data_IF_772596904749
#
_entry.id   IF_772596904749
#
_cell.length_a   1.000
_cell.length_b   1.000
_cell.length_c   1.000
_cell.angle_alpha   90.00
_cell.angle_beta   90.00
_cell.angle_gamma   90.00
#
_symmetry.space_group_name_H-M   'P 1'
#
loop_
_entity.id
_entity.type
_entity.pdbx_description
1 polymer ?
#
# COMPACT_ATOMS: atom_id res chain seq x y z
N UNK A 1 -10.22 -49.92 17.77
CA UNK A 1 -9.46 -49.40 16.73
C UNK A 1 -7.97 -49.58 16.35
N UNK A 2 -7.39 -48.50 17.42
CA UNK A 2 -6.25 -48.47 17.41
C UNK A 2 -5.20 -50.39 17.05
N UNK A 3 -5.61 -51.43 17.60
CA UNK A 3 -4.82 -52.45 17.33
C UNK A 3 -4.92 -52.95 15.45
N UNK A 4 -6.26 -52.46 14.82
CA UNK A 4 -6.98 -52.72 13.61
C UNK A 4 -6.00 -51.63 12.60
N UNK A 5 -5.87 -50.38 13.72
CA UNK A 5 -5.02 -49.70 12.23
C UNK A 5 -3.62 -49.89 12.67
N UNK A 6 -2.77 -50.50 12.96
CA UNK A 6 -1.49 -51.35 12.81
C UNK A 6 -1.57 -52.60 12.20
N UNK A 7 -2.44 -52.93 12.47
CA UNK A 7 -2.87 -54.46 12.01
C UNK A 7 -3.04 -54.75 10.65
N UNK A 8 -3.83 -53.88 9.71
CA UNK A 8 -4.58 -53.63 8.04
C UNK A 8 -4.02 -52.56 7.20
N UNK A 9 -2.94 -52.38 6.60
CA UNK A 9 -2.83 -50.77 5.73
C UNK A 9 -3.90 -50.59 5.28
N UNK A 10 -4.75 -51.75 4.58
CA UNK A 10 -5.88 -51.47 3.64
C UNK A 10 -7.16 -51.02 4.52
N UNK A 11 -7.10 -51.07 5.61
CA UNK A 11 -8.31 -50.61 6.47
C UNK A 11 -7.65 -49.13 6.75
N UNK A 12 -6.60 -48.88 6.85
CA UNK A 12 -5.80 -47.84 7.67
C UNK A 12 -6.45 -46.54 6.50
N UNK A 13 -5.98 -46.90 5.07
CA UNK A 13 -6.08 -46.72 4.02
C UNK A 13 -7.33 -45.78 3.48
N UNK A 14 -8.57 -46.83 3.92
CA UNK A 14 -9.64 -46.60 3.28
C UNK A 14 -10.24 -45.80 4.71
N UNK A 15 -10.49 -45.65 5.57
CA UNK A 15 -11.25 -44.98 6.84
C UNK A 15 -10.17 -43.54 6.53
N UNK A 16 -9.12 -43.48 6.81
CA UNK A 16 -8.27 -42.51 6.37
C UNK A 16 -8.65 -41.07 5.01
N UNK A 17 -9.08 -41.80 3.88
CA UNK A 17 -9.17 -41.07 2.87
C UNK A 17 -10.66 -40.89 2.88
N UNK A 18 -11.73 -41.85 3.45
CA UNK A 18 -12.98 -41.76 3.89
C UNK A 18 -13.64 -41.10 4.95
N UNK A 19 -12.50 -40.30 6.20
CA UNK A 19 -12.87 -40.25 7.03
C UNK A 19 -13.92 -38.65 7.44
N UNK A 20 -13.57 -37.53 6.27
CA UNK A 20 -15.08 -36.79 6.84
C UNK A 20 -16.52 -37.72 6.35
N UNK A 21 -16.72 -38.87 5.78
CA UNK A 21 -17.47 -39.68 5.73
C UNK A 21 -17.93 -40.41 6.68
N UNK A 22 -16.38 -40.87 7.46
CA UNK A 22 -17.00 -41.95 8.33
C UNK A 22 -17.23 -40.88 9.66
N UNK A 23 -17.34 -39.74 10.08
CA UNK A 23 -17.54 -38.86 10.64
C UNK A 23 -18.48 -38.22 10.84
N UNK A 24 -19.09 -38.30 9.58
CA UNK A 24 -20.37 -37.58 9.20
C UNK A 24 -21.50 -39.15 9.65
N UNK A 25 -21.36 -40.37 9.23
CA UNK A 25 -21.97 -41.56 9.70
C UNK A 25 -22.11 -41.52 11.25
N UNK A 26 -20.57 -41.72 12.26
CA UNK A 26 -20.61 -41.44 13.12
C UNK A 26 -21.59 -40.59 14.41
N UNK A 27 -21.55 -38.70 13.48
CA UNK A 27 -22.21 -38.06 14.36
C UNK A 27 -23.61 -38.34 13.62
N UNK A 28 -24.02 -38.79 12.74
CA UNK A 28 -25.62 -38.68 12.38
C UNK A 28 -26.18 -40.26 13.28
N UNK A 29 -25.32 -41.40 13.54
CA UNK A 29 -25.49 -42.36 14.46
C UNK A 29 -25.90 -41.94 15.47
N UNK A 30 -25.09 -41.18 16.54
CA UNK A 30 -25.13 -40.30 18.06
C UNK A 30 -26.31 -39.28 18.08
N UNK A 31 -26.66 -38.80 17.16
CA UNK A 31 -27.53 -38.01 17.04
C UNK A 31 -29.31 -39.03 17.07
N UNK A 32 -29.16 -39.56 15.83
CA UNK A 32 -30.48 -40.77 16.10
C UNK A 32 -30.71 -41.40 17.31
N UNK A 33 -29.45 -42.10 17.92
CA UNK A 33 -29.65 -42.67 19.17
C UNK A 33 -29.98 -41.38 20.59
N UNK A 34 -29.54 -40.49 20.31
CA UNK A 34 -29.95 -39.67 21.26
C UNK A 34 -31.23 -38.97 21.32
N UNK A 35 -31.49 -38.69 20.06
CA UNK A 35 -33.08 -38.34 19.13
C UNK A 35 -33.91 -39.15 19.74
N UNK A 36 -33.75 -40.60 19.55
CA UNK A 36 -34.60 -41.75 19.18
C UNK A 36 -35.07 -42.54 20.97
N UNK A 37 -33.98 -41.88 22.18
CA UNK A 37 -34.08 -42.32 23.21
C UNK A 37 -34.33 -40.84 23.75
N UNK A 38 -34.40 -40.12 23.65
CA UNK A 38 -35.42 -38.85 24.25
C UNK A 38 -36.58 -38.67 25.15
N UNK A 39 -36.43 -39.66 26.12
CA UNK A 39 -37.88 -40.18 26.78
C UNK A 39 -37.72 -38.79 28.10
N UNK A 40 -39.45 -38.75 28.39
CA UNK A 40 -39.07 -37.64 29.45
C UNK A 40 -39.07 -38.63 30.71
N UNK A 41 -38.14 -38.47 31.72
CA UNK A 41 -38.34 -39.17 32.93
C UNK A 41 -37.47 -40.32 32.53
N UNK A 42 -36.59 -40.42 31.20
CA UNK A 42 -35.66 -42.06 31.11
C UNK A 42 -34.85 -40.87 30.68
N UNK A 43 -33.66 -41.58 31.01
CA UNK A 43 -32.08 -41.39 31.07
C UNK A 43 -31.38 -41.74 29.29
N UNK A 44 -30.93 -40.40 28.60
CA UNK A 44 -30.69 -41.09 27.76
C UNK A 44 -30.04 -42.33 27.04
N UNK A 45 -30.32 -42.75 26.18
CA UNK A 45 -28.90 -44.29 25.96
C UNK A 45 -27.51 -44.10 25.86
N UNK A 46 -27.54 -42.97 25.23
CA UNK A 46 -25.55 -42.51 25.13
C UNK A 46 -25.24 -41.12 26.19
N UNK A 47 -24.80 -41.45 27.07
CA UNK A 47 -24.19 -40.40 27.85
C UNK A 47 -23.52 -39.09 27.25
N UNK A 48 -23.51 -37.72 27.41
CA UNK A 48 -22.15 -36.92 27.16
C UNK A 48 -20.55 -37.80 27.46
N UNK A 49 -20.47 -38.32 27.72
CA UNK A 49 -18.89 -38.94 27.53
C UNK A 49 -19.15 -40.41 27.02
N UNK A 50 -20.15 -40.77 27.07
CA UNK A 50 -20.02 -41.84 25.64
C UNK A 50 -19.98 -41.54 24.37
N UNK A 51 -20.71 -39.90 23.81
CA UNK A 51 -20.84 -39.74 22.72
C UNK A 51 -19.05 -39.28 22.45
N UNK A 52 -18.71 -38.72 23.56
CA UNK A 52 -17.36 -38.38 23.55
C UNK A 52 -15.91 -39.35 23.48
N UNK A 53 -16.76 -40.37 23.88
CA UNK A 53 -15.61 -42.50 23.68
C UNK A 53 -15.88 -42.77 22.58
N UNK A 54 -16.76 -42.53 21.55
CA UNK A 54 -17.43 -42.94 20.26
C UNK A 54 -16.66 -42.10 19.22
N UNK A 55 -16.37 -40.67 19.74
CA UNK A 55 -15.49 -39.81 18.47
C UNK A 55 -14.43 -40.39 18.37
N UNK A 56 -14.00 -39.90 20.25
CA UNK A 56 -12.35 -40.19 20.39
C UNK A 56 -12.09 -42.16 19.62
N UNK A 57 -12.90 -42.93 19.73
CA UNK A 57 -13.18 -44.42 18.89
C UNK A 57 -12.07 -43.87 17.57
N UNK A 58 -12.81 -43.19 16.85
CA UNK A 58 -12.60 -42.51 15.45
C UNK A 58 -11.44 -41.55 15.20
N UNK A 59 -10.57 -40.87 16.10
CA UNK A 59 -9.17 -40.01 16.08
C UNK A 59 -8.21 -40.28 15.92
N UNK A 60 -8.13 -41.54 15.16
CA UNK A 60 -6.88 -42.28 15.23
C UNK A 60 -6.57 -41.74 13.66
N UNK A 61 -7.99 -41.59 12.87
CA UNK A 61 -8.08 -41.45 11.40
C UNK A 61 -8.15 -40.34 11.08
N UNK A 62 -8.65 -39.47 12.35
CA UNK A 62 -8.86 -37.95 11.65
C UNK A 62 -7.55 -37.45 11.79
N UNK A 63 -6.34 -37.69 12.84
CA UNK A 63 -5.25 -37.34 12.89
C UNK A 63 -4.27 -37.74 11.35
N UNK A 64 -4.65 -39.33 11.00
CA UNK A 64 -4.13 -39.32 9.95
C UNK A 64 -4.29 -38.53 8.51
N UNK A 65 -5.72 -38.23 8.43
CA UNK A 65 -6.76 -37.73 8.11
C UNK A 65 -5.88 -36.02 7.59
N UNK A 66 -5.90 -35.51 8.71
CA UNK A 66 -5.18 -34.24 9.17
C UNK A 66 -3.41 -34.23 8.45
N UNK A 67 -2.85 -34.99 8.91
CA UNK A 67 -1.39 -35.28 8.29
C UNK A 67 -1.46 -35.08 6.69
N UNK A 68 -2.61 -36.00 6.04
CA UNK A 68 -2.71 -36.35 4.98
C UNK A 68 -3.10 -35.08 3.83
N UNK A 69 -3.80 -34.49 4.63
CA UNK A 69 -4.03 -32.77 4.12
C UNK A 69 -2.97 -32.00 3.71
N UNK A 70 -2.02 -31.56 5.50
CA UNK A 70 -0.74 -30.93 5.15
C UNK A 70 0.26 -31.50 4.38
N UNK A 71 0.61 -32.60 4.56
CA UNK A 71 1.54 -33.17 3.55
C UNK A 71 1.20 -33.12 2.09
N UNK A 72 0.09 -33.48 1.90
CA UNK A 72 -0.34 -33.22 0.54
C UNK A 72 -0.32 -31.83 -0.35
N UNK A 73 -0.39 -31.31 0.96
CA UNK A 73 -0.46 -29.09 -0.19
C UNK A 73 0.87 -29.06 0.31
N UNK A 74 1.21 -29.21 1.11
CA UNK A 74 2.95 -28.82 1.33
C UNK A 74 3.79 -29.53 0.38
N UNK A 75 3.74 -30.36 -0.17
CA UNK A 75 4.64 -31.05 -1.41
C UNK A 75 3.55 -30.36 -2.54
N UNK A 76 2.83 -29.96 -2.46
CA UNK A 76 2.41 -29.14 -3.71
C UNK A 76 3.43 -27.77 -3.49
N UNK A 77 3.56 -27.31 -2.65
CA UNK A 77 4.38 -26.03 -2.03
C UNK A 77 5.60 -26.18 -2.22
N UNK A 78 6.13 -27.02 -1.95
CA UNK A 78 7.12 -27.41 -1.87
C UNK A 78 8.08 -27.69 -3.53
N UNK A 79 7.17 -27.80 -4.65
CA UNK A 79 7.52 -28.52 -5.80
C UNK A 79 7.15 -27.17 -6.52
N UNK A 80 6.22 -25.88 -6.39
CA UNK A 80 6.34 -25.53 -7.29
C UNK A 80 7.21 -24.00 -6.90
N UNK A 81 7.69 -23.95 -5.34
CA UNK A 81 8.57 -23.19 -4.53
C UNK A 81 9.69 -23.92 -3.88
N UNK A 82 10.84 -24.41 -4.84
CA UNK A 82 11.79 -25.27 -4.51
C UNK A 82 12.62 -24.60 -3.69
N UNK A 83 13.27 -25.23 -2.52
CA UNK A 83 14.59 -24.42 -1.53
C UNK A 83 16.22 -25.21 -2.21
N UNK A 84 15.93 -26.13 -2.88
CA UNK A 84 16.77 -26.85 -3.15
C UNK A 84 18.28 -26.59 -3.47
N UNK A 85 17.93 -25.10 -4.06
CA UNK A 85 19.56 -24.63 -4.55
C UNK A 85 19.63 -23.49 -4.75
N UNK A 86 20.63 -22.61 -4.74
CA UNK A 86 20.89 -21.20 -5.63
C UNK A 86 20.62 -21.05 -6.55
N UNK A 87 20.79 -22.04 -7.52
CA UNK A 87 20.21 -22.32 -9.09
C UNK A 87 18.49 -22.39 -9.02
N UNK A 88 18.07 -23.16 -8.29
CA UNK A 88 16.71 -22.79 -8.47
C UNK A 88 15.91 -21.59 -7.86
N UNK A 89 16.63 -20.54 -7.44
CA UNK A 89 16.29 -19.02 -7.42
C UNK A 89 15.87 -18.72 -8.29
N UNK A 90 16.13 -18.92 -9.34
CA UNK A 90 15.61 -18.43 -10.98
C UNK A 90 14.35 -18.70 -11.40
N UNK A 91 13.55 -19.95 -10.63
CA UNK A 91 12.40 -20.19 -11.75
C UNK A 91 11.06 -19.83 -11.24
N UNK A 92 10.42 -19.07 -12.21
CA UNK A 92 9.51 -18.37 -12.30
C UNK A 92 8.28 -19.76 -12.03
N UNK A 93 7.44 -19.58 -10.99
CA UNK A 93 6.34 -20.50 -11.12
C UNK A 93 5.15 -20.44 -12.33
N UNK A 94 4.64 -21.30 -12.84
CA UNK A 94 4.10 -20.82 -13.86
C UNK A 94 2.48 -20.76 -13.10
N UNK A 95 1.96 -19.91 -13.79
CA UNK A 95 -0.08 -19.83 -13.82
C UNK A 95 -0.28 -20.99 -13.66
N UNK A 96 -0.46 -22.18 -14.47
CA UNK A 96 -0.96 -23.32 -14.33
C UNK A 96 -0.11 -23.85 -12.58
N UNK A 97 0.63 -23.82 -12.43
CA UNK A 97 1.03 -24.32 -10.76
C UNK A 97 0.17 -23.75 -9.92
N UNK A 98 0.15 -22.78 -10.05
CA UNK A 98 -0.25 -21.51 -8.89
C UNK A 98 -1.58 -21.83 -9.14
N UNK A 99 -2.25 -21.94 -10.03
CA UNK A 99 -3.54 -22.25 -10.31
C UNK A 99 -4.38 -23.77 -9.38
N UNK A 100 -3.35 -25.10 -9.67
CA UNK A 100 -3.31 -25.90 -9.76
C UNK A 100 -3.12 -25.83 -7.43
N UNK A 101 -2.14 -25.36 -7.22
CA UNK A 101 -2.40 -24.82 -5.40
C UNK A 101 -3.48 -24.20 -5.12
N UNK A 102 -4.33 -23.42 -5.82
CA UNK A 102 -5.22 -22.66 -5.19
C UNK A 102 -6.83 -23.72 -5.47
N UNK A 103 -6.91 -24.53 -6.76
CA UNK A 103 -7.66 -25.47 -6.97
C UNK A 103 -7.49 -26.57 -5.39
N UNK A 104 -6.69 -26.99 -5.45
CA UNK A 104 -6.50 -28.11 -4.37
C UNK A 104 -6.59 -27.78 -2.62
N UNK A 105 -6.59 -26.52 -2.67
CA UNK A 105 -6.94 -25.79 -1.52
C UNK A 105 -8.36 -25.53 -1.47
N UNK A 106 -8.92 -25.46 -2.49
CA UNK A 106 -10.14 -24.76 -2.35
C UNK A 106 -11.06 -26.66 -2.52
N UNK A 107 -10.59 -27.20 -3.31
CA UNK A 107 -11.30 -28.80 -3.05
C UNK A 107 -11.23 -29.49 -1.87
N UNK A 108 -10.06 -29.04 -1.30
CA UNK A 108 -10.39 -29.79 0.77
C UNK A 108 -10.91 -28.75 1.40
N UNK A 109 -11.10 -27.58 1.35
CA UNK A 109 -11.92 -27.03 2.10
C UNK A 109 -13.58 -27.33 1.34
N UNK A 110 -13.75 -27.48 0.23
CA UNK A 110 -15.18 -28.14 -0.11
C UNK A 110 -15.48 -29.72 0.40
N UNK A 111 -14.86 -30.36 0.66
CA UNK A 111 -14.74 -31.63 1.43
C UNK A 111 -15.51 -31.79 2.83
N UNK A 112 -14.65 -30.53 3.10
CA UNK A 112 -15.62 -30.13 5.14
C UNK A 112 -16.51 -29.29 5.08
N UNK A 113 -16.84 -28.68 3.99
CA UNK A 113 -17.46 -27.13 4.09
C UNK A 113 -18.93 -27.75 5.07
N UNK A 114 -19.40 -29.15 5.02
CA UNK A 114 -21.06 -28.97 5.78
C UNK A 114 -20.46 -29.69 7.07
N UNK A 115 -18.89 -30.03 7.52
CA UNK A 115 -18.91 -30.51 8.83
C UNK A 115 -18.18 -28.94 9.62
N UNK A 116 -18.79 -28.45 10.64
CA UNK A 116 -18.38 -27.52 11.22
C UNK A 116 -17.52 -27.72 12.26
N UNK A 117 -16.80 -28.86 12.40
CA UNK A 117 -16.03 -28.92 13.50
C UNK A 117 -14.47 -29.63 12.88
N UNK A 118 -14.53 -30.47 11.99
CA UNK A 118 -13.70 -30.76 11.01
C UNK A 118 -13.37 -29.62 10.16
N UNK A 119 -14.09 -29.05 9.49
CA UNK A 119 -13.83 -27.95 8.83
C UNK A 119 -12.84 -26.82 9.62
N UNK A 120 -12.79 -26.71 10.59
CA UNK A 120 -12.05 -25.71 11.47
C UNK A 120 -10.62 -26.81 11.74
N UNK A 121 -10.92 -27.64 11.82
CA UNK A 121 -9.09 -28.93 12.17
C UNK A 121 -8.31 -28.74 10.88
N UNK A 122 -9.29 -29.20 9.38
CA UNK A 122 -9.06 -28.51 8.16
C UNK A 122 -7.63 -27.27 7.97
N UNK A 123 -8.88 -26.44 8.26
CA UNK A 123 -8.42 -25.19 8.30
C UNK A 123 -7.19 -24.46 8.89
N UNK A 124 -7.31 -25.26 9.56
CA UNK A 124 -5.90 -24.92 10.80
C UNK A 124 -4.46 -25.64 10.25
N UNK A 125 -4.62 -27.11 9.06
CA UNK A 125 -3.66 -27.53 8.38
C UNK A 125 -3.39 -26.45 7.27
N UNK A 126 -4.43 -26.09 6.52
CA UNK A 126 -4.51 -25.14 5.32
C UNK A 126 -3.43 -23.89 5.70
N UNK A 127 -3.86 -23.03 6.87
CA UNK A 127 -3.18 -22.05 7.94
C UNK A 127 -1.78 -22.07 7.24
N UNK A 128 -1.45 -23.77 8.31
CA UNK A 128 0.02 -23.85 8.36
C UNK A 128 1.23 -23.54 6.90
N UNK A 129 0.29 -24.63 5.42
CA UNK A 129 0.42 -24.52 4.14
C UNK A 129 0.72 -23.36 4.04
N UNK A 130 -0.25 -22.16 3.90
CA UNK A 130 0.14 -20.90 3.57
C UNK A 130 0.95 -19.99 4.16
N UNK A 131 1.41 -20.32 5.36
CA UNK A 131 2.52 -19.41 6.46
C UNK A 131 3.54 -20.02 5.41
N UNK A 132 3.72 -21.57 5.52
CA UNK A 132 4.74 -21.93 4.26
C UNK A 132 4.95 -21.46 3.31
N UNK A 133 3.73 -21.24 2.41
CA UNK A 133 3.54 -20.55 0.93
C UNK A 133 4.65 -19.48 1.31
N UNK A 134 3.93 -19.14 2.09
CA UNK A 134 4.84 -17.44 2.03
C UNK A 134 6.15 -16.78 2.34
N UNK A 135 6.38 -18.01 3.18
CA UNK A 135 7.94 -18.30 3.39
C UNK A 135 8.84 -18.59 2.52
N UNK A 136 8.26 -19.48 1.95
CA UNK A 136 9.18 -20.06 0.27
C UNK A 136 9.10 -19.33 -0.43
N UNK A 137 7.96 -18.22 -0.85
CA UNK A 137 7.95 -16.78 -1.51
C UNK A 137 8.99 -15.24 -1.20
N UNK A 138 9.02 -15.52 0.13
CA UNK A 138 9.55 -14.87 0.35
C UNK A 138 11.52 -14.84 0.24
N UNK A 139 11.88 -15.95 0.27
CA UNK A 139 12.74 -16.23 -0.27
C UNK A 139 13.32 -16.89 -1.18
N UNK A 140 12.10 -16.40 -2.35
CA UNK A 140 12.30 -16.09 -3.81
C UNK A 140 12.55 -14.53 -4.11
N UNK A 141 12.19 -13.56 -3.35
CA UNK A 141 11.96 -12.67 -3.71
C UNK A 141 13.63 -11.75 -3.62
N UNK A 142 13.87 -10.98 -4.65
CA UNK A 142 14.86 -10.85 -5.29
C UNK A 142 14.93 -9.38 -4.59
N UNK A 143 16.20 -9.12 -3.87
CA UNK A 143 16.83 -8.01 -2.94
C UNK A 143 17.85 -7.01 -3.43
N UNK A 144 18.29 -7.65 -4.40
CA UNK A 144 19.75 -7.09 -4.85
C UNK A 144 19.32 -5.75 -5.58
N UNK A 145 20.67 -4.69 -6.25
CA UNK A 145 20.42 -3.44 -6.79
C UNK A 145 20.26 -3.52 -7.97
N UNK A 146 20.07 -4.82 -8.39
CA UNK A 146 19.50 -5.30 -9.66
C UNK A 146 17.96 -5.10 -9.75
N UNK A 147 17.27 -5.39 -8.49
CA UNK A 147 16.01 -5.18 -8.28
C UNK A 147 15.01 -4.01 -8.50
N UNK A 148 16.36 -3.14 -7.93
CA UNK A 148 15.27 -1.69 -7.76
C UNK A 148 15.86 -0.54 -8.63
N UNK A 149 16.58 -1.04 -9.86
CA UNK A 149 16.91 -0.21 -11.07
C UNK A 149 15.86 0.89 -11.54
N UNK A 150 15.84 1.69 -11.76
CA UNK A 150 14.48 2.49 -12.92
C UNK A 150 14.63 3.14 -13.94
N UNK A 151 15.93 2.51 -14.91
CA UNK A 151 16.74 3.11 -15.66
C UNK A 151 17.00 1.87 -16.45
N UNK A 152 16.87 1.77 -17.76
CA UNK A 152 16.79 1.03 -19.03
C UNK A 152 16.04 -0.43 -18.95
N UNK A 153 15.91 -1.34 -19.02
CA UNK A 153 15.39 -2.38 -19.22
C UNK A 153 14.68 -3.38 -18.32
N UNK A 154 14.08 -3.57 -18.01
CA UNK A 154 13.50 -4.74 -16.31
C UNK A 154 14.72 -5.36 -16.62
N UNK A 155 15.07 -5.36 -15.51
CA UNK A 155 16.43 -6.72 -15.33
C UNK A 155 15.26 -8.08 -15.02
N UNK A 156 16.06 -9.77 -15.52
CA UNK A 156 15.55 -10.57 -14.94
C UNK A 156 15.23 -11.04 -13.05
N UNK A 157 16.15 -10.24 -12.36
CA UNK A 157 15.75 -9.89 -11.00
C UNK A 157 13.93 -9.65 -10.97
N UNK A 158 13.54 -8.27 -11.45
CA UNK A 158 12.50 -7.60 -11.42
C UNK A 158 10.86 -8.31 -12.36
N UNK A 159 11.46 -8.76 -13.26
CA UNK A 159 10.14 -9.68 -14.49
C UNK A 159 10.05 -11.08 -12.85
N UNK A 160 11.36 -11.60 -12.08
CA UNK A 160 10.75 -12.63 -11.25
C UNK A 160 9.89 -11.93 -10.11
N UNK A 161 9.92 -11.07 -10.03
CA UNK A 161 9.80 -10.36 -8.63
C UNK A 161 7.68 -9.89 -9.07
N UNK A 162 7.90 -9.13 -9.85
CA UNK A 162 6.97 -8.80 -11.21
C UNK A 162 6.00 -10.42 -11.31
N UNK A 163 5.97 -11.35 -11.70
CA UNK A 163 5.25 -12.25 -11.42
C UNK A 163 5.30 -13.27 -10.41
N UNK A 164 6.04 -13.40 -9.45
CA UNK A 164 5.85 -13.47 -7.86
C UNK A 164 5.19 -12.28 -7.00
N UNK A 165 4.64 -11.12 -7.49
CA UNK A 165 4.02 -10.64 -7.03
C UNK A 165 2.12 -10.88 -7.55
N UNK A 166 2.30 -10.74 -8.75
CA UNK A 166 1.35 -11.67 -9.70
C UNK A 166 0.66 -12.94 -9.01
N UNK A 167 1.18 -13.86 -8.83
CA UNK A 167 1.30 -15.17 -8.47
C UNK A 167 0.59 -14.95 -6.98
N UNK A 168 1.27 -14.31 -6.35
CA UNK A 168 0.69 -14.07 -4.63
C UNK A 168 -0.20 -13.31 -4.87
N UNK A 169 -0.66 -12.44 -5.85
CA UNK A 169 -2.10 -11.54 -5.24
C UNK A 169 -2.70 -12.46 -5.99
N UNK A 170 -2.70 -13.49 -7.17
CA UNK A 170 -3.87 -14.48 -7.41
C UNK A 170 -4.06 -15.29 -6.27
N UNK A 171 -3.41 -15.95 -5.63
CA UNK A 171 -3.58 -16.94 -4.47
C UNK A 171 -4.20 -16.13 -3.39
N UNK A 172 -3.93 -14.89 -3.07
CA UNK A 172 -4.44 -14.30 -2.01
C UNK A 172 -5.87 -13.55 -2.24
N UNK A 173 -6.23 -13.47 -4.03
CA UNK A 173 -7.94 -12.91 -3.84
C UNK A 173 -8.83 -14.18 -4.32
N UNK A 174 -7.90 -15.03 -4.64
CA UNK A 174 -8.96 -16.32 -5.20
C UNK A 174 -9.23 -17.25 -3.55
N UNK A 175 -8.45 -17.35 -2.93
CA UNK A 175 -8.39 -17.72 -1.56
C UNK A 175 -9.16 -16.79 -0.60
N UNK A 176 -9.32 -15.44 -0.33
CA UNK A 176 -10.12 -14.98 0.26
C UNK A 176 -11.47 -14.66 -0.43
N UNK A 177 -12.09 -14.86 -1.53
CA UNK A 177 -13.21 -15.22 -2.18
C UNK A 177 -13.79 -16.48 -1.78
N UNK A 178 -12.84 -16.99 -1.76
CA UNK A 178 -13.71 -18.72 -0.80
C UNK A 178 -13.45 -18.13 0.28
N UNK A 179 -12.60 -17.63 1.52
CA UNK A 179 -12.81 -17.53 2.89
C UNK A 179 -14.06 -16.19 3.10
N UNK A 180 -14.71 -15.53 2.80
CA UNK A 180 -15.79 -14.78 2.12
C UNK A 180 -16.85 -15.77 2.10
N UNK A 181 -17.06 -17.02 1.92
CA UNK A 181 -17.99 -17.51 1.46
C UNK A 181 -18.16 -18.72 2.51
N UNK A 182 -17.49 -18.64 3.61
CA UNK A 182 -17.29 -19.31 4.97
C UNK A 182 -18.13 -18.89 6.52
N UNK A 183 -18.24 -19.40 7.40
CA UNK A 183 -18.55 -18.63 8.80
C UNK A 183 -17.39 -17.90 9.29
N UNK A 184 -17.68 -16.99 9.60
CA UNK A 184 -17.04 -16.22 10.55
C UNK A 184 -15.27 -16.77 10.59
N UNK A 185 -15.99 -17.54 12.02
CA UNK A 185 -15.20 -18.11 13.33
C UNK A 185 -13.71 -18.88 11.82
N UNK A 186 -14.50 -19.64 10.56
CA UNK A 186 -13.68 -20.13 9.91
C UNK A 186 -12.91 -19.03 8.81
N UNK A 187 -13.49 -18.07 8.43
CA UNK A 187 -12.46 -17.35 7.66
C UNK A 187 -11.78 -16.45 8.44
N UNK A 188 -11.61 -16.14 10.21
CA UNK A 188 -10.88 -15.60 10.84
C UNK A 188 -9.67 -16.67 10.54
N UNK A 189 -10.07 -18.09 10.57
CA UNK A 189 -8.25 -18.72 10.68
C UNK A 189 -7.67 -18.26 9.58
N UNK A 190 -8.45 -18.54 7.91
CA UNK A 190 -7.71 -17.80 7.14
C UNK A 190 -7.18 -16.45 7.11
N UNK A 191 -7.60 -15.17 7.73
CA UNK A 191 -7.10 -13.74 7.61
C UNK A 191 -5.61 -13.39 7.31
N UNK A 192 -5.38 -14.24 8.55
CA UNK A 192 -4.06 -13.80 9.65
C UNK A 192 -2.94 -14.64 8.43
N UNK A 193 -2.89 -15.77 7.90
CA UNK A 193 -2.10 -16.07 6.50
C UNK A 193 -2.31 -15.19 5.35
N UNK A 194 -3.44 -15.14 4.69
CA UNK A 194 -3.52 -14.60 3.63
C UNK A 194 -3.12 -12.83 3.74
N UNK A 195 -3.15 -12.21 4.96
CA UNK A 195 -2.60 -11.03 5.01
C UNK A 195 -1.09 -10.75 4.98
N UNK A 196 -0.36 -12.55 5.62
CA UNK A 196 1.01 -12.73 5.26
C UNK A 196 1.30 -12.40 3.64
N UNK A 197 0.92 -13.41 3.13
CA UNK A 197 0.96 -13.53 1.69
C UNK A 197 0.48 -12.28 1.02
N UNK A 198 -0.28 -11.30 0.97
CA UNK A 198 -0.06 -10.31 0.36
C UNK A 198 0.84 -8.98 0.98
N UNK A 199 1.22 -9.04 2.02
CA UNK A 199 2.42 -8.63 2.38
C UNK A 199 3.85 -9.06 1.69
N UNK A 200 3.98 -10.23 1.25
CA UNK A 200 5.29 -10.71 0.47
C UNK A 200 4.69 -10.31 -0.80
N UNK A 201 3.54 -10.01 -1.34
CA UNK A 201 3.59 -9.90 -2.86
C UNK A 201 3.98 -8.90 -2.75
N UNK A 202 3.40 -7.87 -2.06
CA UNK A 202 3.52 -6.08 -2.06
C UNK A 202 5.17 -5.80 -1.71
N UNK A 203 5.70 -6.61 -0.97
CA UNK A 203 7.17 -6.29 -0.80
C UNK A 203 8.31 -6.61 -1.75
N UNK A 204 7.76 -6.99 -2.69
CA UNK A 204 8.59 -8.21 -3.66
C UNK A 204 8.72 -6.85 -4.69
N UNK A 205 7.86 -5.93 -4.91
CA UNK A 205 7.99 -4.09 -5.37
C UNK A 205 7.88 -3.74 -4.95
N UNK A 206 7.65 -2.95 -3.70
CA UNK A 206 7.65 -2.29 -2.91
C UNK A 206 8.78 -1.44 -3.86
N UNK A 207 10.29 -1.90 -3.26
CA UNK A 207 11.94 -1.13 -3.32
C UNK A 207 11.80 -0.66 -5.00
N UNK A 208 11.41 -0.74 -6.27
CA UNK A 208 11.33 -0.62 -7.30
C UNK A 208 10.68 0.71 -7.38
N UNK A 209 9.48 0.72 -6.86
CA UNK A 209 8.36 1.95 -6.71
C UNK A 209 8.63 2.80 -5.81
N UNK A 210 9.42 2.53 -4.26
CA UNK A 210 10.29 3.61 -3.84
C UNK A 210 11.37 4.45 -4.42
N UNK A 211 12.47 3.36 -5.46
CA UNK A 211 13.36 3.63 -6.03
C UNK A 211 12.76 4.85 -7.24
N UNK A 212 11.48 4.38 -7.98
CA UNK A 212 11.15 5.32 -8.83
C UNK A 212 10.67 6.62 -8.27
N UNK A 213 9.86 6.60 -7.36
CA UNK A 213 9.38 7.86 -6.58
C UNK A 213 10.74 8.99 -6.11
N UNK A 214 11.84 8.00 -5.37
CA UNK A 214 13.03 8.79 -5.05
C UNK A 214 13.60 9.55 -6.72
N UNK A 215 13.35 8.92 -7.32
CA UNK A 215 14.15 9.88 -9.10
C UNK A 215 13.10 10.81 -9.18
N UNK A 216 11.69 10.30 -9.05
CA UNK A 216 10.84 11.84 -9.61
C UNK A 216 10.92 12.78 -8.34
N UNK A 217 11.19 12.48 -7.26
CA UNK A 217 11.65 13.61 -6.36
C UNK A 217 12.67 14.38 -6.44
N UNK A 218 13.67 13.56 -6.37
CA UNK A 218 15.17 14.22 -7.01
C UNK A 218 14.77 15.07 -8.29
N UNK A 219 14.03 15.08 -9.14
CA UNK A 219 13.89 15.68 -10.69
C UNK A 219 13.51 16.86 -10.15
N UNK A 220 12.42 16.72 -9.31
CA UNK A 220 11.16 18.18 -8.54
C UNK A 220 12.50 19.02 -7.66
N UNK A 221 13.27 18.32 -6.71
CA UNK A 221 14.08 19.29 -6.30
C UNK A 221 15.81 19.80 -7.16
N UNK A 222 15.32 19.77 -8.35
CA UNK A 222 15.88 20.75 -9.34
C UNK A 222 15.09 21.69 -9.11
N UNK A 223 14.19 22.46 -9.14
CA UNK A 223 13.25 23.22 -9.20
C UNK A 223 13.90 24.19 -8.32
N UNK A 224 14.45 24.03 -7.53
CA UNK A 224 15.30 24.83 -6.48
C UNK A 224 16.82 25.72 -6.88
N UNK A 225 17.45 24.86 -8.10
CA UNK A 225 18.14 25.21 -9.09
C UNK A 225 17.90 25.95 -9.78
N UNK A 226 16.96 26.51 -10.09
CA UNK A 226 16.10 27.07 -11.58
C UNK A 226 15.93 28.96 -10.70
N UNK A 227 16.01 29.56 -11.79
CA UNK A 227 15.93 31.03 -11.73
C UNK A 227 14.43 31.49 -12.08
N UNK A 228 13.83 31.59 -10.69
CA UNK A 228 12.29 32.22 -10.94
C UNK A 228 12.06 33.54 -10.24
N UNK A 229 13.10 34.49 -9.91
CA UNK A 229 13.18 35.78 -10.24
C UNK A 229 13.48 36.98 -11.50
N UNK A 230 13.11 36.20 -12.50
CA UNK A 230 13.28 37.21 -13.96
C UNK A 230 14.16 38.01 -14.03
N UNK A 231 15.35 37.73 -14.10
CA UNK A 231 16.49 39.14 -14.25
C UNK A 231 16.82 39.01 -15.77
N UNK A 232 16.35 38.10 -16.24
CA UNK A 232 17.23 37.42 -17.82
C UNK A 232 16.21 38.53 -18.85
N UNK A 233 16.49 38.94 -19.70
CA UNK A 233 16.03 39.66 -21.04
C UNK A 233 15.35 38.10 -22.08
N UNK A 234 16.29 36.69 -21.78
CA UNK A 234 15.57 35.80 -22.22
C UNK A 234 14.44 34.93 -21.72
N UNK A 235 14.33 35.37 -20.86
CA UNK A 235 12.72 34.52 -19.64
C UNK A 235 11.41 34.53 -19.96
N UNK A 236 11.46 35.44 -21.53
CA UNK A 236 10.22 35.53 -22.51
C UNK A 236 10.56 34.89 -23.52
N UNK A 237 11.09 34.16 -24.24
CA UNK A 237 11.46 33.91 -25.09
C UNK A 237 12.27 32.59 -24.83
N UNK A 238 11.86 31.27 -24.13
CA UNK A 238 11.87 30.22 -23.63
C UNK A 238 10.62 29.40 -23.01
N UNK A 239 9.91 29.13 -24.06
CA UNK A 239 8.88 28.71 -24.58
C UNK A 239 8.80 27.32 -24.23
N UNK A 240 9.63 26.48 -23.85
CA UNK A 240 10.25 25.38 -23.39
C UNK A 240 9.57 24.98 -22.46
N UNK A 241 9.28 23.45 -21.64
CA UNK A 241 9.15 23.03 -20.81
C UNK A 241 10.47 23.32 -19.62
N UNK A 242 10.36 23.49 -18.36
CA UNK A 242 11.21 23.50 -17.19
C UNK A 242 12.08 21.89 -17.65
N UNK A 243 13.90 22.31 -17.80
CA UNK A 243 14.72 21.04 -17.79
C UNK A 243 14.28 20.02 -16.80
N UNK A 244 13.99 20.38 -15.63
CA UNK A 244 13.65 18.83 -14.84
C UNK A 244 12.12 18.30 -15.23
N UNK A 245 11.27 18.77 -15.78
CA UNK A 245 9.97 18.47 -16.15
C UNK A 245 10.16 17.79 -17.45
N UNK A 246 11.09 17.95 -18.01
CA UNK A 246 11.49 17.31 -19.38
C UNK A 246 12.22 15.57 -18.74
N UNK A 247 13.15 15.65 -17.89
CA UNK A 247 13.44 14.69 -17.23
C UNK A 247 12.58 14.15 -16.35
N UNK A 248 11.46 14.93 -15.86
CA UNK A 248 10.36 14.03 -14.51
C UNK A 248 9.43 12.84 -15.88
N UNK A 249 9.30 13.67 -17.11
CA UNK A 249 7.95 13.27 -18.08
C UNK A 249 8.86 11.98 -18.73
N UNK A 250 9.92 11.90 -18.81
CA UNK A 250 11.04 11.13 -19.70
C UNK A 250 10.97 9.81 -18.62
N UNK A 251 11.78 10.00 -17.23
CA UNK A 251 11.22 9.00 -16.30
C UNK A 251 10.01 8.65 -16.37
N UNK A 252 8.87 9.03 -15.91
CA UNK A 252 7.43 8.53 -15.81
C UNK A 252 7.44 8.06 -17.00
N UNK A 253 7.19 7.97 -18.53
CA UNK A 253 7.15 7.51 -19.78
C UNK A 253 7.97 6.04 -20.09
N UNK A 254 9.02 6.37 -19.46
CA UNK A 254 10.02 5.26 -19.50
C UNK A 254 9.31 3.88 -18.04
N UNK A 255 9.27 4.50 -17.17
CA UNK A 255 8.44 3.87 -16.57
C UNK A 255 7.39 3.21 -16.22
N UNK A 256 6.49 3.50 -17.00
CA UNK A 256 5.61 3.64 -18.02
C UNK A 256 5.50 1.92 -19.10
N UNK A 257 5.89 2.42 -20.00
CA UNK A 257 6.77 1.41 -20.97
C UNK A 257 7.17 0.12 -20.60
N UNK A 258 8.68 0.21 -19.59
CA UNK A 258 9.42 -0.89 -19.18
C UNK A 258 8.86 -1.59 -17.97
N UNK A 259 8.04 -0.85 -17.14
CA UNK A 259 7.91 -1.76 -15.38
C UNK A 259 6.23 -1.40 -15.83
N UNK A 260 5.34 -0.85 -15.58
CA UNK A 260 4.05 -0.76 -15.70
C UNK A 260 3.02 -1.89 -16.52
N UNK A 261 4.01 -1.30 -18.12
CA UNK A 261 3.33 -2.42 -18.95
C UNK A 261 3.38 -4.12 -18.39
N UNK A 262 4.32 -4.45 -17.86
CA UNK A 262 4.24 -5.85 -17.71
C UNK A 262 3.57 -6.25 -16.11
N UNK A 263 3.58 -5.10 -15.26
CA UNK A 263 2.87 -5.20 -14.65
C UNK A 263 1.57 -4.65 -13.99
N UNK A 264 0.65 -4.43 -14.97
CA UNK A 264 -0.56 -3.80 -15.01
C UNK A 264 -0.70 -4.41 -16.70
N UNK A 265 -1.20 -5.45 -16.80
CA UNK A 265 -1.65 -5.77 -17.99
C UNK A 265 -2.91 -5.89 -18.82
N UNK A 266 -2.79 -4.80 -19.93
CA UNK A 266 -4.00 -4.03 -19.81
C UNK A 266 -5.23 -5.07 -20.23
N UNK A 267 -5.45 -6.62 -19.79
CA UNK A 267 -6.37 -6.93 -19.85
C UNK A 267 -7.60 -7.55 -18.66
N UNK A 268 -7.58 -6.40 -17.89
CA UNK A 268 -8.10 -6.69 -16.61
C UNK A 268 -9.19 -6.19 -16.67
N UNK A 269 -9.99 -6.40 -17.47
CA UNK A 269 -12.01 -6.03 -17.06
C UNK A 269 -12.42 -5.91 -15.61
N UNK A 270 -11.54 -6.37 -14.91
CA UNK A 270 -11.82 -6.60 -13.01
C UNK A 270 -11.58 -5.42 -12.70
N UNK A 271 -12.71 -4.65 -12.00
CA UNK A 271 -12.90 -3.41 -11.25
C UNK A 271 -12.11 -3.98 -10.15
N UNK A 272 -11.73 -4.75 -9.56
CA UNK A 272 -10.37 -4.81 -8.56
C UNK A 272 -9.39 -3.96 -8.15
N UNK A 273 -8.98 -3.37 -7.73
CA UNK A 273 -7.81 -2.77 -7.34
C UNK A 273 -6.77 -3.57 -7.04
N UNK A 274 -5.88 -3.48 -7.67
CA UNK A 274 -4.28 -4.58 -7.05
C UNK A 274 -3.34 -3.89 -6.79
N UNK A 275 -2.39 -4.48 -6.21
CA UNK A 275 -1.26 -4.06 -5.46
C UNK A 275 -0.13 -3.31 -6.15
N UNK A 276 -0.08 -3.75 -7.83
CA UNK A 276 0.30 -2.62 -8.32
C UNK A 276 -0.60 -1.20 -8.38
N UNK A 277 -1.62 -1.38 -8.97
CA UNK A 277 -2.46 0.14 -9.11
C UNK A 277 -2.48 0.96 -7.71
N UNK A 278 -2.08 0.35 -6.43
CA UNK A 278 -2.40 1.19 -5.46
C UNK A 278 -1.44 1.95 -4.98
N UNK A 279 -0.07 0.94 -5.33
CA UNK A 279 1.41 1.53 -5.31
C UNK A 279 1.95 3.18 -6.28
N UNK A 280 1.26 2.57 -7.49
CA UNK A 280 1.39 3.29 -8.74
C UNK A 280 0.35 4.98 -7.94
N UNK A 281 -0.95 4.69 -7.32
CA UNK A 281 -1.87 5.96 -7.03
C UNK A 281 -0.97 6.36 -5.74
N UNK A 282 -0.40 5.77 -4.65
CA UNK A 282 0.41 6.11 -4.03
C UNK A 282 1.69 7.31 -4.54
N UNK A 283 2.60 6.49 -5.08
CA UNK A 283 3.07 7.44 -5.75
C UNK A 283 2.64 8.34 -6.28
N UNK A 284 2.00 8.30 -7.40
CA UNK A 284 1.19 9.95 -7.99
C UNK A 284 0.83 10.81 -7.14
N UNK A 285 0.30 10.39 -5.92
CA UNK A 285 -0.11 10.98 -4.96
C UNK A 285 0.87 11.78 -4.21
N UNK A 286 1.69 11.32 -4.14
CA UNK A 286 2.84 11.82 -3.39
C UNK A 286 3.85 12.55 -4.29
N UNK A 287 3.82 12.25 -5.51
CA UNK A 287 4.50 13.87 -6.97
C UNK A 287 3.92 14.85 -6.57
N UNK A 288 2.27 14.43 -7.01
CA UNK A 288 1.83 15.85 -6.85
C UNK A 288 1.76 16.96 -5.61
N UNK A 289 1.92 16.13 -4.21
CA UNK A 289 2.35 17.04 -2.82
C UNK A 289 3.29 17.46 -3.30
N UNK A 290 4.51 16.29 -3.33
CA UNK A 290 5.95 17.00 -3.32
C UNK A 290 6.10 18.17 -4.05
N UNK A 291 5.60 17.97 -5.01
CA UNK A 291 5.90 19.17 -6.11
C UNK A 291 4.87 20.31 -5.70
N UNK A 292 3.95 20.17 -4.64
CA UNK A 292 3.23 21.54 -4.23
C UNK A 292 4.14 22.07 -3.51
N UNK A 293 4.56 21.30 -2.71
CA UNK A 293 5.68 21.82 -1.58
C UNK A 293 6.75 22.58 -2.03
N UNK A 294 7.60 22.08 -3.16
CA UNK A 294 8.71 22.45 -3.57
C UNK A 294 8.00 23.60 -4.33
N UNK A 295 7.85 23.89 -4.84
CA UNK A 295 6.76 24.84 -5.87
C UNK A 295 6.21 26.18 -4.27
N UNK A 296 5.59 25.40 -3.44
CA UNK A 296 5.59 26.99 -2.15
C UNK A 296 6.64 27.46 -2.13
N UNK A 297 7.28 26.90 -2.03
CA UNK A 297 8.54 27.28 -1.26
C UNK A 297 9.63 28.00 -1.59
N UNK A 298 9.75 27.80 -3.74
CA UNK A 298 10.41 28.80 -4.20
C UNK A 298 10.10 30.56 -4.01
N UNK A 299 11.40 31.17 -3.60
CA UNK A 299 11.40 32.33 -3.43
C UNK A 299 12.76 33.07 -4.18
N UNK A 300 12.79 34.00 -4.70
CA UNK A 300 11.87 34.87 -5.18
C UNK A 300 11.04 34.49 -6.14
N UNK A 301 9.66 34.81 -6.25
CA UNK A 301 8.96 33.95 -7.38
C UNK A 301 8.47 35.83 -7.89
N UNK A 302 8.69 35.98 -9.71
CA UNK A 302 8.05 37.01 -10.04
C UNK A 302 6.96 36.43 -10.83
N UNK A 303 6.48 37.46 -11.47
CA UNK A 303 5.50 37.08 -12.33
C UNK A 303 5.50 36.30 -13.85
N UNK A 304 6.98 36.37 -14.66
CA UNK A 304 7.23 35.32 -15.08
C UNK A 304 7.47 33.82 -14.72
N UNK A 305 8.51 34.16 -13.17
CA UNK A 305 8.43 32.88 -12.99
C UNK A 305 6.69 32.20 -12.30
N UNK A 306 5.75 32.82 -11.62
CA UNK A 306 4.22 32.19 -11.88
C UNK A 306 3.89 31.43 -12.87
N UNK A 307 4.18 32.30 -13.96
CA UNK A 307 3.91 32.08 -15.62
C UNK A 307 4.61 30.44 -16.07
N UNK A 308 6.10 30.20 -15.30
CA UNK A 308 6.76 29.28 -15.21
C UNK A 308 6.24 27.84 -14.60
N UNK A 309 5.89 28.29 -13.30
CA UNK A 309 5.27 27.79 -12.75
C UNK A 309 4.21 27.22 -12.78
N UNK A 310 3.37 27.57 -13.52
CA UNK A 310 1.86 27.32 -14.04
C UNK A 310 2.43 26.21 -15.13
N UNK A 311 2.77 26.64 -16.13
CA UNK A 311 3.42 25.69 -17.04
C UNK A 311 3.81 24.70 -16.51
N UNK A 312 4.63 24.41 -15.66
CA UNK A 312 5.30 23.27 -15.07
C UNK A 312 4.31 22.85 -14.06
N UNK A 313 3.73 22.69 -13.63
CA UNK A 313 1.85 22.35 -12.48
C UNK A 313 1.30 21.41 -13.92
N UNK A 314 1.09 22.24 -15.37
CA UNK A 314 0.20 21.53 -16.29
C UNK A 314 1.51 20.55 -16.95
N UNK A 315 2.12 20.33 -17.23
CA UNK A 315 3.21 19.39 -17.53
C UNK A 315 2.95 18.25 -16.59
N UNK A 316 3.18 18.36 -15.18
CA UNK A 316 3.27 17.56 -13.97
C UNK A 316 1.79 16.88 -14.18
N UNK A 317 0.65 17.58 -14.16
CA UNK A 317 -0.24 17.28 -14.13
C UNK A 317 -1.03 15.98 -15.45
N UNK A 318 -0.11 16.38 -16.88
CA UNK A 318 -0.29 15.55 -17.56
C UNK A 318 0.80 14.45 -17.82
N UNK A 319 1.95 14.66 -17.16
CA UNK A 319 2.69 13.38 -17.09
C UNK A 319 2.17 12.21 -16.39
N UNK A 320 1.91 12.74 -14.98
CA UNK A 320 1.69 11.72 -13.76
C UNK A 320 -0.21 11.05 -14.39
N UNK A 321 -0.93 12.03 -15.02
CA UNK A 321 -2.38 11.59 -15.64
C UNK A 321 -2.50 10.38 -16.89
N UNK A 322 -1.08 10.94 -17.62
CA UNK A 322 -0.85 9.63 -18.90
C UNK A 322 0.12 8.27 -18.62
N UNK A 323 0.60 8.86 -17.66
CA UNK A 323 2.08 7.65 -17.85
C UNK A 323 2.00 7.10 -16.29
N UNK A 324 1.33 7.54 -15.24
CA UNK A 324 1.37 6.91 -14.13
C UNK A 324 -0.07 6.51 -13.78
N UNK A 325 -1.22 7.78 -13.29
CA UNK A 325 -2.24 7.47 -12.80
C UNK A 325 -3.03 8.43 -13.31
N UNK A 326 -4.79 8.12 -13.44
CA UNK A 326 -5.41 8.99 -13.57
C UNK A 326 -5.69 10.32 -12.48
N UNK A 327 -5.34 11.73 -12.79
CA UNK A 327 -5.47 11.99 -11.91
C UNK A 327 -6.69 12.77 -11.45
N UNK A 328 -7.84 12.16 -11.51
CA UNK A 328 -9.56 12.90 -11.32
C UNK A 328 -9.56 11.78 -10.37
N UNK A 329 -9.19 10.35 -10.18
CA UNK A 329 -8.84 9.54 -9.31
C UNK A 329 -7.99 9.55 -7.76
N UNK A 330 -7.23 10.88 -7.96
CA UNK A 330 -6.43 10.74 -6.66
C UNK A 330 -6.91 11.84 -5.76
N UNK A 331 -7.95 12.50 -5.77
CA UNK A 331 -9.12 13.12 -4.63
C UNK A 331 -8.16 14.13 -4.05
N UNK A 332 -7.53 14.35 -3.21
CA UNK A 332 -7.04 15.52 -2.55
C UNK A 332 -5.93 16.28 -2.66
N UNK A 333 -4.67 15.43 -3.36
CA UNK A 333 -3.78 15.96 -3.70
C UNK A 333 -3.86 16.65 -5.28
N UNK A 334 -4.86 15.43 -6.07
CA UNK A 334 -5.48 16.50 -7.10
C UNK A 334 -5.86 17.99 -7.37
N UNK A 335 -6.91 17.84 -6.30
CA UNK A 335 -7.09 18.86 -5.88
C UNK A 335 -6.43 20.04 -5.49
N UNK A 336 -5.48 19.88 -4.51
CA UNK A 336 -4.40 20.63 -4.43
C UNK A 336 -3.44 21.47 -5.66
N UNK A 337 -3.34 20.39 -6.27
CA UNK A 337 -2.85 20.99 -7.61
C UNK A 337 -3.73 22.11 -8.04
N UNK A 338 -4.71 21.87 -8.51
CA UNK A 338 -5.69 22.33 -8.96
C UNK A 338 -5.92 23.94 -8.69
N UNK A 339 -6.78 23.62 -7.13
CA UNK A 339 -6.03 25.23 -6.15
C UNK A 339 -5.20 26.04 -6.16
N UNK A 340 -3.77 25.67 -6.40
CA UNK A 340 -2.54 25.98 -5.56
C UNK A 340 -2.29 26.89 -6.81
N UNK A 341 -2.48 26.48 -8.48
CA UNK A 341 -2.02 27.05 -9.33
C UNK A 341 -2.89 28.58 -9.81
N UNK A 342 -4.19 28.47 -9.50
CA UNK A 342 -4.70 29.81 -9.14
C UNK A 342 -4.33 30.52 -8.13
N UNK A 343 -3.75 30.31 -7.22
CA UNK A 343 -3.49 30.44 -5.88
C UNK A 343 -2.00 31.41 -6.20
N UNK A 344 -1.30 30.78 -7.03
CA UNK A 344 0.09 31.81 -6.87
C UNK A 344 -0.26 33.46 -8.18
N UNK A 345 -1.18 33.21 -8.64
CA UNK A 345 -1.92 34.77 -8.94
C UNK A 345 -2.82 35.37 -8.08
N UNK A 346 -3.17 34.82 -7.40
CA UNK A 346 -4.49 35.90 -6.46
C UNK A 346 -3.48 37.07 -5.75
N UNK A 347 -3.97 38.04 -5.77
CA UNK A 347 -3.67 39.30 -5.09
C UNK A 347 -3.51 38.65 -3.51
N UNK A 348 -2.28 39.35 -2.42
CA UNK A 348 -2.52 39.25 -1.34
C UNK A 348 -3.95 39.33 -0.38
N UNK A 349 -4.60 40.30 -0.59
CA UNK A 349 -5.66 41.57 0.01
C UNK A 349 -6.44 39.97 -0.87
N UNK A 350 -7.02 39.44 -1.34
CA UNK A 350 -7.74 37.96 -1.89
C UNK A 350 -7.75 36.82 -1.66
N UNK A 351 -6.57 36.64 -0.82
CA UNK A 351 -6.35 35.55 -0.51
C UNK A 351 -6.70 34.65 0.81
N UNK A 352 -7.03 35.30 2.08
CA UNK A 352 -7.53 34.71 2.85
C UNK A 352 -9.31 34.40 2.95
N UNK A 353 -10.43 35.28 1.74
CA UNK A 353 -11.73 34.41 1.73
C UNK A 353 -11.47 33.54 0.49
N UNK A 354 -10.60 33.20 -0.45
CA UNK A 354 -10.71 32.55 -1.54
C UNK A 354 -11.46 31.24 -1.13
N UNK A 355 -11.79 30.22 -1.68
CA UNK A 355 -12.07 28.81 -1.47
C UNK A 355 -11.23 27.91 -1.64
N UNK A 356 -10.46 28.14 -2.44
CA UNK A 356 -9.03 27.50 -2.88
C UNK A 356 -8.23 27.24 -1.50
N UNK A 357 -8.12 27.77 -0.35
CA UNK A 357 -7.52 27.15 0.32
C UNK A 357 -7.96 25.93 1.05
N UNK A 358 -9.55 26.10 0.57
CA UNK A 358 -9.60 24.68 1.82
C UNK A 358 -9.31 23.54 0.84
N UNK A 359 -8.75 23.52 -0.30
CA UNK A 359 -8.12 22.26 -1.26
C UNK A 359 -6.78 22.01 -1.23
N UNK A 360 -6.07 23.36 -0.26
CA UNK A 360 -4.62 23.17 0.17
C UNK A 360 -4.29 23.12 1.66
N UNK A 361 -3.28 22.40 1.88
CA UNK A 361 -2.90 21.70 3.12
C UNK A 361 -2.75 23.70 3.82
N UNK A 362 -2.49 23.99 4.50
CA UNK A 362 -2.03 25.15 5.78
C UNK A 362 -0.56 25.63 5.24
N UNK A 363 0.07 24.26 6.22
CA UNK A 363 1.56 24.75 6.04
C UNK A 363 1.84 24.71 4.04
N UNK A 364 1.32 24.65 3.40
CA UNK A 364 1.67 25.11 1.65
C UNK A 364 1.60 26.03 1.49
N UNK A 365 -0.02 26.51 1.93
CA UNK A 365 -0.47 28.20 2.20
C UNK A 365 0.32 29.09 2.65
N UNK A 366 0.71 28.68 4.22
CA UNK A 366 2.19 29.79 4.84
C UNK A 366 3.13 29.57 4.26
N UNK A 367 4.03 28.38 3.77
CA UNK A 367 4.83 28.33 2.99
C UNK A 367 5.39 29.32 1.42
N UNK A 368 3.76 29.38 0.74
CA UNK A 368 3.84 30.12 -0.43
C UNK A 368 3.63 31.81 0.13
N UNK A 369 3.21 32.18 1.19
CA UNK A 369 3.05 33.67 1.78
C UNK A 369 4.56 34.12 1.85
N UNK A 370 5.60 33.29 2.33
CA UNK A 370 7.07 33.72 2.62
C UNK A 370 7.18 34.57 0.58
N UNK A 371 6.98 34.25 -0.19
CA UNK A 371 7.31 34.66 -1.70
C UNK A 371 6.66 35.81 -1.68
N UNK A 372 5.49 36.18 -1.11
CA UNK A 372 5.35 37.49 -1.41
C UNK A 372 5.63 38.78 -0.17
N UNK A 373 5.99 37.51 0.52
CA UNK A 373 6.64 38.43 1.63
C UNK A 373 7.98 39.74 1.63
N UNK A 374 7.72 40.39 2.47
CA UNK A 374 9.55 41.46 2.21
C UNK A 374 10.65 40.79 2.61
N UNK A 375 12.08 40.47 2.29
CA UNK A 375 13.26 39.94 2.46
C UNK A 375 13.59 39.77 3.65
N UNK A 376 13.09 40.60 4.65
CA UNK A 376 13.81 40.31 5.64
C UNK A 376 12.71 39.37 6.47
N UNK A 377 11.47 39.03 6.15
CA UNK A 377 10.55 37.84 6.95
C UNK A 377 11.44 36.69 6.20
N UNK A 378 12.29 35.77 6.54
CA UNK A 378 12.89 34.67 6.36
C UNK A 378 12.17 33.37 6.92
N UNK A 379 12.24 32.43 6.17
CA UNK A 379 11.28 31.24 5.81
C UNK A 379 12.18 30.45 7.11
N UNK A 380 11.38 29.10 7.56
CA UNK A 380 12.21 28.55 9.03
C UNK A 380 13.04 27.66 8.30
N UNK A 381 12.99 27.39 7.12
CA UNK A 381 14.00 27.12 6.27
C UNK A 381 15.16 27.87 6.60
N UNK A 382 15.13 28.79 5.72
CA UNK A 382 16.19 30.19 5.69
C UNK A 382 17.23 30.71 7.17
N UNK A 383 15.99 30.77 8.52
CA UNK A 383 16.55 30.70 9.46
C UNK A 383 16.97 29.55 9.66
N UNK A 384 17.09 28.08 9.76
CA UNK A 384 17.59 27.36 10.23
C UNK A 384 18.76 26.60 8.99
N UNK A 385 19.27 27.25 8.02
CA UNK A 385 19.89 27.08 7.00
C UNK A 385 19.84 25.38 6.64
N UNK A 386 19.10 25.07 6.59
CA UNK A 386 18.36 23.30 5.85
C UNK A 386 18.20 23.59 4.15
N UNK A 387 18.84 22.64 3.86
CA UNK A 387 18.46 22.55 2.27
C UNK A 387 17.13 22.21 1.84
N UNK A 388 16.46 22.38 0.69
CA UNK A 388 15.01 22.19 0.45
C UNK A 388 14.73 20.74 0.99
N UNK A 389 15.80 19.67 0.53
CA UNK A 389 15.34 17.99 0.85
C UNK A 389 15.29 18.35 2.85
N UNK A 390 16.34 18.57 3.03
CA UNK A 390 16.64 18.55 4.82
C UNK A 390 14.87 19.15 5.36
N UNK A 391 14.93 19.66 4.67
CA UNK A 391 13.00 20.81 5.35
C UNK A 391 12.20 19.98 4.95
N UNK A 392 12.06 19.65 3.53
CA UNK A 392 10.90 18.76 2.91
C UNK A 392 10.52 17.21 4.06
N UNK A 393 12.03 16.61 4.17
CA UNK A 393 12.03 15.55 5.21
C UNK A 393 11.52 15.86 6.72
N UNK A 394 11.50 16.88 7.38
CA UNK A 394 11.22 17.64 8.51
C UNK A 394 10.06 17.78 8.03
N UNK A 395 9.27 18.21 7.03
CA UNK A 395 7.82 18.51 7.14
C UNK A 395 7.05 17.30 6.94
N UNK A 396 7.82 16.19 6.40
CA UNK A 396 6.90 14.89 6.79
C UNK A 396 6.92 14.13 8.11
N UNK A 397 8.16 14.65 8.85
CA UNK A 397 7.87 13.85 9.73
C UNK A 397 6.98 14.80 11.22
N UNK A 398 6.44 15.96 10.88
CA UNK A 398 5.77 17.14 11.42
C UNK A 398 4.27 17.30 11.39
N UNK A 399 3.25 17.07 12.40
CA UNK A 399 2.08 17.79 12.23
C UNK A 399 1.71 19.36 11.60
N UNK A 400 0.86 19.64 11.15
CA UNK A 400 0.77 20.86 10.97
C UNK A 400 0.86 22.25 12.33
N UNK A 401 0.75 21.62 13.36
CA UNK A 401 0.77 22.30 14.71
C UNK A 401 2.22 22.41 14.80
N UNK A 402 3.07 21.89 14.21
CA UNK A 402 4.80 21.79 14.65
C UNK A 402 5.45 22.49 13.52
N UNK A 403 4.57 22.71 12.35
CA UNK A 403 4.85 23.37 10.98
C UNK A 403 4.28 25.01 11.38
N UNK A 404 3.36 25.22 12.37
CA UNK A 404 2.98 26.18 12.64
C UNK A 404 3.64 26.89 13.90
N UNK A 405 4.23 26.26 14.61
CA UNK A 405 5.34 26.46 15.60
C UNK A 405 6.56 27.18 15.38
N UNK A 406 6.93 26.23 14.07
CA UNK A 406 8.18 26.99 13.51
C UNK A 406 7.91 27.72 12.84
N UNK A 407 7.10 28.52 11.89
CA UNK A 407 6.60 29.44 11.24
C UNK A 407 6.20 30.47 12.25
N UNK A 408 5.67 30.23 13.28
CA UNK A 408 5.44 31.55 14.01
C UNK A 408 6.80 32.18 14.90
N UNK A 409 7.55 31.31 14.69
CA UNK A 409 8.95 31.65 15.88
C UNK A 409 9.53 32.35 14.80
N UNK A 410 9.26 32.59 13.08
CA UNK A 410 10.01 33.15 12.34
C UNK A 410 9.36 34.79 12.15
N UNK A 411 7.99 34.84 12.22
CA UNK A 411 7.40 36.00 12.76
C UNK A 411 7.38 36.78 13.67
N UNK A 412 7.71 35.96 14.39
CA UNK A 412 8.00 36.72 16.21
C UNK A 412 9.79 37.55 16.00
N UNK A 413 10.24 36.11 15.40
CA UNK A 413 11.79 37.16 14.74
C UNK A 413 11.42 38.69 13.78
N UNK A 414 10.30 38.83 12.64
CA UNK A 414 10.71 39.52 12.06
C UNK A 414 9.38 40.53 12.98
N UNK A 415 8.67 40.44 13.86
CA UNK A 415 8.48 41.23 14.39
C UNK A 415 9.27 41.77 15.30
N UNK A 416 10.35 41.50 15.92
CA UNK A 416 11.03 41.93 16.93
C UNK A 416 12.32 43.05 16.59
N UNK A 417 12.44 42.49 14.83
CA UNK A 417 13.21 43.46 13.80
C UNK A 417 12.68 44.78 13.88
N UNK A 418 11.39 44.46 13.15
CA UNK A 418 10.23 45.42 12.90
C UNK A 418 10.53 46.62 14.09
N UNK A 419 10.18 46.17 15.14
CA UNK A 419 10.31 47.09 16.51
C UNK A 419 11.46 47.59 16.90
N UNK A 420 12.09 46.64 16.77
CA UNK A 420 13.76 47.44 16.99
C UNK A 420 14.28 48.29 16.37
N UNK A 421 13.64 48.48 14.76
CA UNK A 421 13.52 49.98 14.32
C UNK A 421 13.18 50.84 14.22
N UNK A 422 12.00 50.71 15.40
CA UNK A 422 10.75 51.82 15.18
C UNK A 422 9.34 51.93 14.68
N UNK A 423 9.93 51.09 13.86
CA UNK A 423 8.72 50.81 12.54
C UNK A 423 7.45 50.52 12.97
N UNK A 424 6.24 51.17 13.14
CA UNK A 424 4.79 50.47 13.55
C UNK A 424 3.65 49.86 12.32
N UNK A 425 4.03 49.91 11.15
CA UNK A 425 3.42 49.25 10.33
C UNK A 425 4.16 48.04 10.04
N UNK A 426 3.69 46.58 9.95
CA UNK A 426 3.51 45.44 9.35
C UNK A 426 3.31 45.55 7.95
N UNK A 427 4.20 44.32 7.66
CA UNK A 427 4.18 43.39 5.92
C UNK A 427 2.51 42.98 6.25
N UNK A 428 1.44 43.48 4.94
CA UNK A 428 0.10 42.59 4.79
C UNK A 428 0.40 40.81 4.80
N UNK A 429 1.35 40.63 4.52
CA UNK A 429 1.98 38.94 4.20
C UNK A 429 2.05 39.11 6.17
N UNK A 430 2.56 39.23 6.82
CA UNK A 430 2.63 38.83 8.49
C UNK A 430 1.52 38.89 9.00
N UNK A 431 0.56 39.76 8.84
CA UNK A 431 -0.83 39.85 9.49
C UNK A 431 -1.79 38.90 8.71
N UNK A 432 -1.61 38.41 7.58
CA UNK A 432 -2.34 37.59 6.94
C UNK A 432 -1.43 35.87 7.38
N UNK A 433 -0.53 35.42 7.53
CA UNK A 433 0.23 34.66 7.87
C UNK A 433 -0.56 34.19 9.31
N UNK A 434 -0.50 35.09 10.46
CA UNK A 434 -0.99 35.28 11.58
C UNK A 434 -2.30 34.85 11.80
N UNK A 435 -3.28 35.47 10.85
CA UNK A 435 -4.32 34.65 10.81
C UNK A 435 -5.02 33.79 10.59
N UNK A 436 -3.93 33.35 9.37
CA UNK A 436 -4.28 31.32 9.15
C UNK A 436 -3.82 30.65 9.92
N UNK A 437 -2.69 31.12 10.15
CA UNK A 437 -1.91 29.84 10.93
C UNK A 437 -2.88 30.07 12.73
N UNK A 438 -3.38 31.16 13.42
CA UNK A 438 -4.14 30.98 14.51
C UNK A 438 -5.35 30.05 14.49
N UNK A 439 -5.94 30.16 12.62
CA UNK A 439 -6.97 29.32 12.80
C UNK A 439 -6.81 27.88 13.25
N UNK A 440 -5.45 27.52 12.58
CA UNK A 440 -4.76 25.93 12.46
C UNK A 440 -4.91 25.59 14.52
N UNK A 441 -4.21 26.68 15.53
CA UNK A 441 -4.03 26.58 16.61
C UNK A 441 -5.43 26.26 16.46
N UNK A 442 -6.48 26.97 16.63
CA UNK A 442 -7.65 26.71 17.37
C UNK A 442 -8.59 25.92 16.67
N UNK A 443 -8.60 25.09 15.58
CA UNK A 443 -8.78 23.57 15.18
C UNK A 443 -8.34 22.45 16.18
N UNK A 444 -6.98 22.91 16.21
CA UNK A 444 -5.95 21.33 17.15
C UNK A 444 -6.61 21.35 18.30
N UNK A 445 -7.22 22.53 19.21
CA UNK A 445 -7.68 22.73 20.73
C UNK A 445 -9.23 22.24 20.45
N UNK A 446 -9.43 21.91 19.85
CA UNK A 446 -11.20 21.28 19.28
C UNK A 446 -11.17 20.24 19.01
N UNK A 447 -10.17 19.56 18.84
CA UNK A 447 -9.95 17.67 18.65
C UNK A 447 -9.06 17.12 20.34
#
# INVERSE_FOLDING_TARGET
MKSVYTASSFVKEIFTHGYPKLFTMVENLIDRVSRDTEVKGVLPAISSEGKDQMVAAIDIFQTAYLAQCLSRLSDYVNNVFPMASISSRGIIPSKDQISKIVLRIQEEIEVVKLHGHLMLLVLHEIRKVLMLLAERAEYQVSTGSESKQVTGSATAAQIKNFALCQHLQEIHTRLSATASSLPAVAADVLSSPLSVIYGVACESVTTLFQAMLERLESCILQMHTQDFSGHGMDAGMDNNASAYMDELQKSTIHFRNEFLSKLLPSSSASRSETICTQLVRRMASRVLIFFIRHAALVRPLSESGKLRMARDMAELELAVGQNLFPVEQLGAPYRALRAFRPVIFLETSQLAGSPLLQDLPPSIILHHLYSRGPDELQSPMQRNKLTPLQYSLWLDSQGEDQIWKGIKATLDDYEMKVRARGDKEYSPVYLLMLQIGSSLADSASSQ
#
